data_IF_275395179683
#
_entry.id   IF_275395179683
#
_cell.length_a   1.000
_cell.length_b   1.000
_cell.length_c   1.000
_cell.angle_alpha   90.00
_cell.angle_beta   90.00
_cell.angle_gamma   90.00
#
_symmetry.space_group_name_H-M   'P 1'
#
loop_
_entity.id
_entity.type
_entity.pdbx_description
1 polymer ?
#
# COMPACT_ATOMS: atom_id res chain seq x y z
N UNK A 1 -7.80 -35.42 -9.53
CA UNK A 1 -8.41 -34.76 -8.38
C UNK A 1 -9.12 -33.33 -8.59
N UNK A 2 -9.78 -33.04 -8.06
CA UNK A 2 -10.63 -31.58 -8.62
C UNK A 2 -9.70 -30.72 -8.06
N UNK A 3 -9.50 -30.02 -9.47
CA UNK A 3 -8.98 -28.51 -9.31
C UNK A 3 -9.58 -27.40 -8.38
N UNK A 4 -8.83 -26.87 -7.27
CA UNK A 4 -9.48 -25.82 -6.57
C UNK A 4 -9.54 -24.89 -7.19
N UNK A 5 -10.58 -23.81 -7.43
CA UNK A 5 -11.16 -22.73 -7.77
C UNK A 5 -9.99 -21.31 -7.13
N UNK A 6 -9.01 -20.99 -7.07
CA UNK A 6 -8.24 -19.65 -5.91
C UNK A 6 -8.52 -18.65 -6.47
N UNK A 7 -9.61 -18.42 -7.49
CA UNK A 7 -9.56 -17.55 -8.42
C UNK A 7 -10.19 -16.06 -7.40
N UNK A 8 -10.24 -14.73 -7.26
CA UNK A 8 -10.87 -13.92 -6.80
C UNK A 8 -11.12 -12.45 -7.78
N UNK A 9 -11.71 -11.65 -7.07
CA UNK A 9 -12.48 -10.12 -7.89
C UNK A 9 -11.96 -9.12 -6.88
N UNK A 10 -11.65 -8.01 -7.60
CA UNK A 10 -12.05 -7.12 -6.81
C UNK A 10 -12.24 -5.80 -8.15
N UNK A 11 -13.22 -5.26 -7.77
CA UNK A 11 -14.72 -4.68 -8.57
C UNK A 11 -14.41 -5.44 -9.84
N UNK A 12 -14.37 -5.00 -11.31
CA UNK A 12 -14.10 -4.78 -12.43
C UNK A 12 -13.01 -6.28 -12.87
N UNK A 13 -12.04 -6.76 -11.64
CA UNK A 13 -10.45 -7.43 -12.33
C UNK A 13 -10.90 -8.53 -11.45
N UNK A 14 -10.62 -9.69 -12.66
CA UNK A 14 -10.02 -10.83 -11.73
C UNK A 14 -8.62 -11.21 -11.90
N UNK A 15 -8.34 -11.70 -10.67
CA UNK A 15 -6.83 -12.52 -10.39
C UNK A 15 -7.35 -14.15 -10.37
N UNK A 16 -6.40 -15.16 -10.49
CA UNK A 16 -6.29 -16.22 -10.76
C UNK A 16 -5.96 -17.06 -9.05
N UNK A 17 -5.92 -16.28 -7.93
CA UNK A 17 -5.29 -16.58 -6.49
C UNK A 17 -5.32 -15.48 -5.27
N UNK A 18 -5.75 -15.71 -4.73
CA UNK A 18 -6.10 -14.51 -3.56
C UNK A 18 -4.33 -13.71 -3.10
N UNK A 19 -3.10 -14.58 -3.58
CA UNK A 19 -2.06 -13.95 -3.31
C UNK A 19 -1.29 -12.67 -3.85
N UNK A 20 -1.25 -12.11 -3.03
CA UNK A 20 -0.57 -10.57 -3.84
C UNK A 20 0.48 -10.21 -2.81
N UNK A 21 1.81 -9.55 -3.45
CA UNK A 21 2.73 -9.11 -2.76
C UNK A 21 2.14 -7.67 -1.80
N UNK A 22 2.65 -7.61 -1.08
CA UNK A 22 2.52 -6.22 0.36
C UNK A 22 3.01 -4.63 -0.99
N UNK A 23 2.91 -3.92 -0.40
CA UNK A 23 3.57 -3.01 -1.32
C UNK A 23 4.74 -2.97 -0.16
N UNK A 24 6.06 -2.68 -1.00
CA UNK A 24 7.53 -2.47 -0.40
C UNK A 24 8.15 -3.42 -0.07
N UNK A 25 7.31 -4.88 -0.18
CA UNK A 25 7.99 -5.71 0.62
C UNK A 25 8.74 -6.72 -1.00
N UNK A 26 8.29 -6.14 -2.06
CA UNK A 26 8.76 -6.89 -3.31
C UNK A 26 8.96 -6.00 -4.22
N UNK A 27 9.45 -4.64 -3.98
CA UNK A 27 9.82 -3.58 -4.89
C UNK A 27 9.10 -3.62 -6.28
N UNK A 28 9.58 -3.71 -7.62
CA UNK A 28 8.61 -3.82 -8.75
C UNK A 28 8.70 -5.50 -9.48
N UNK A 29 9.28 -6.77 -8.22
CA UNK A 29 8.88 -7.65 -8.41
C UNK A 29 10.41 -8.20 -9.41
N UNK A 30 11.27 -7.60 -9.94
CA UNK A 30 12.83 -8.23 -10.58
C UNK A 30 13.25 -8.99 -9.56
N UNK A 31 13.45 -8.57 -8.23
CA UNK A 31 13.84 -9.56 -7.46
C UNK A 31 13.27 -11.13 -7.39
N UNK A 32 12.29 -10.90 -6.97
CA UNK A 32 11.48 -12.20 -7.18
C UNK A 32 11.34 -12.74 -7.97
N UNK A 33 11.69 -12.14 -9.42
CA UNK A 33 11.32 -13.42 -10.36
C UNK A 33 12.25 -14.26 -10.81
N UNK A 34 13.65 -14.15 -10.06
CA UNK A 34 14.50 -15.22 -10.06
C UNK A 34 14.27 -16.25 -9.08
N UNK A 35 12.92 -16.02 -8.33
CA UNK A 35 12.67 -17.68 -7.79
C UNK A 35 11.23 -18.40 -8.45
N UNK A 36 10.82 -17.58 -8.91
CA UNK A 36 9.28 -18.12 -9.80
C UNK A 36 8.81 -16.91 -10.68
N UNK A 37 8.51 -17.50 -11.96
CA UNK A 37 7.13 -16.40 -12.86
C UNK A 37 6.44 -15.99 -11.88
N UNK A 38 6.32 -14.42 -12.00
CA UNK A 38 5.49 -13.70 -11.66
C UNK A 38 4.19 -13.99 -11.74
N UNK A 39 3.34 -14.13 -12.67
CA UNK A 39 2.41 -14.76 -13.39
C UNK A 39 1.42 -15.65 -12.32
N UNK A 40 2.38 -16.23 -11.96
CA UNK A 40 2.16 -17.60 -10.98
C UNK A 40 1.42 -17.18 -9.27
N UNK A 41 1.58 -15.40 -9.05
CA UNK A 41 0.58 -15.18 -7.78
C UNK A 41 -0.05 -14.33 -8.50
N UNK A 42 -1.42 -13.95 -7.86
CA UNK A 42 -2.70 -13.07 -8.07
C UNK A 42 -2.55 -11.57 -8.67
N UNK A 43 -1.73 -11.20 -7.69
CA UNK A 43 -0.33 -9.74 -8.17
C UNK A 43 0.51 -9.60 -8.00
N UNK A 44 1.31 -8.74 -8.27
CA UNK A 44 2.37 -7.92 -7.69
C UNK A 44 1.96 -6.40 -7.29
N UNK A 45 1.81 -5.85 -5.98
CA UNK A 45 1.68 -4.66 -5.52
C UNK A 45 3.23 -4.12 -5.38
N UNK A 46 3.03 -3.06 -6.09
CA UNK A 46 4.27 -2.43 -6.30
C UNK A 46 5.40 -1.73 -5.18
N UNK A 47 5.94 -1.19 -5.04
CA UNK A 47 5.87 -0.05 -3.48
C UNK A 47 5.81 0.93 -4.23
N UNK A 48 4.98 1.97 -3.34
CA UNK A 48 4.64 2.80 -3.23
C UNK A 48 5.45 3.91 -4.14
N UNK A 49 4.33 4.17 -5.19
CA UNK A 49 5.30 5.30 -6.05
C UNK A 49 4.99 7.15 -5.67
N UNK A 50 5.97 7.40 -5.59
CA UNK A 50 5.60 9.47 -5.65
C UNK A 50 5.73 10.06 -6.62
N UNK A 51 5.48 11.10 -6.76
CA UNK A 51 5.54 12.29 -7.75
C UNK A 51 7.04 12.54 -8.06
N UNK A 52 7.70 12.56 -7.18
CA UNK A 52 9.57 12.76 -7.26
C UNK A 52 10.18 11.77 -6.89
N UNK A 53 11.75 11.57 -6.97
CA UNK A 53 12.33 11.06 -6.84
C UNK A 53 12.77 10.51 -5.22
N UNK A 54 13.29 10.01 -4.27
CA UNK A 54 13.75 9.95 -2.88
C UNK A 54 14.91 9.36 -2.94
N UNK A 55 15.22 9.54 -1.57
CA UNK A 55 16.68 8.54 -1.24
C UNK A 55 15.96 7.92 -0.37
N UNK A 56 15.20 7.99 0.57
CA UNK A 56 14.35 7.33 1.66
C UNK A 56 15.28 8.23 3.04
N UNK A 57 14.67 7.70 3.91
CA UNK A 57 15.27 8.12 5.78
C UNK A 57 16.51 7.25 5.97
N UNK A 58 17.38 7.66 7.11
CA UNK A 58 18.56 7.40 7.24
C UNK A 58 18.87 5.84 7.82
N UNK A 59 19.83 5.54 7.50
CA UNK A 59 20.22 4.31 8.16
C UNK A 59 20.66 4.22 9.71
N UNK A 60 20.65 3.63 10.27
CA UNK A 60 19.61 1.92 10.00
C UNK A 60 18.05 2.14 9.70
N UNK A 61 17.51 1.37 9.16
CA UNK A 61 15.88 1.38 8.52
C UNK A 61 15.57 0.54 8.91
N UNK A 62 16.29 -0.84 9.40
CA UNK A 62 15.33 -2.00 9.73
C UNK A 62 15.98 -2.41 11.37
N UNK A 63 15.31 -2.84 11.89
CA UNK A 63 15.38 -3.69 13.09
C UNK A 63 14.64 -4.86 13.24
N UNK A 64 14.80 -5.91 13.89
CA UNK A 64 14.79 -7.07 14.10
C UNK A 64 13.54 -6.56 15.93
N UNK A 65 12.54 -7.50 16.35
CA UNK A 65 11.26 -7.76 17.07
C UNK A 65 11.41 -9.09 17.00
N UNK A 66 10.63 -9.02 18.71
CA UNK A 66 9.86 -10.67 18.63
C UNK A 66 9.09 -10.86 17.45
N UNK A 67 9.63 -12.35 16.79
CA UNK A 67 8.27 -12.43 16.00
C UNK A 67 7.65 -11.30 14.73
N UNK A 68 8.85 -10.49 14.72
CA UNK A 68 8.36 -9.20 13.38
C UNK A 68 9.91 -8.67 13.13
N UNK A 69 9.28 -7.13 12.51
CA UNK A 69 10.63 -6.62 11.87
C UNK A 69 9.98 -4.98 11.84
N UNK A 70 10.80 -3.65 12.95
CA UNK A 70 10.58 -2.43 12.45
C UNK A 70 11.10 -2.33 11.16
N UNK A 71 10.41 -1.38 10.30
CA UNK A 71 10.91 -0.56 9.06
C UNK A 71 10.32 0.97 8.85
N UNK A 72 11.68 1.87 8.80
CA UNK A 72 11.51 3.01 8.58
C UNK A 72 12.18 3.62 7.44
N UNK A 73 12.00 3.19 5.94
CA UNK A 73 12.27 3.29 4.76
C UNK A 73 12.31 4.64 4.45
N UNK A 74 11.11 5.70 4.60
CA UNK A 74 10.74 6.51 3.99
C UNK A 74 10.34 6.93 2.78
N UNK A 75 9.77 5.67 1.83
CA UNK A 75 9.29 6.02 0.54
C UNK A 75 10.28 5.79 -0.71
N UNK A 76 11.69 5.37 -0.29
CA UNK A 76 12.55 5.54 -1.32
C UNK A 76 12.17 5.04 -2.99
N UNK A 77 12.30 5.83 -3.49
CA UNK A 77 12.02 5.10 -5.03
C UNK A 77 12.43 6.73 -6.29
N UNK A 78 12.40 6.03 -7.07
CA UNK A 78 12.82 6.97 -8.62
C UNK A 78 11.54 7.72 -8.83
N UNK A 79 10.59 8.01 -8.38
CA UNK A 79 9.61 8.63 -8.95
C UNK A 79 8.73 8.15 -9.84
N UNK A 80 7.67 8.80 -10.18
CA UNK A 80 6.89 8.45 -11.36
C UNK A 80 7.20 8.27 -12.69
N UNK A 81 8.23 9.41 -12.96
CA UNK A 81 8.94 8.95 -14.64
C UNK A 81 9.64 7.54 -15.04
N UNK A 82 10.66 7.32 -14.06
CA UNK A 82 11.08 6.25 -14.39
C UNK A 82 10.94 5.00 -13.70
N UNK A 83 9.37 5.30 -13.12
CA UNK A 83 8.97 4.05 -12.86
C UNK A 83 8.16 3.29 -14.18
N UNK A 84 7.21 4.09 -14.79
CA UNK A 84 6.76 4.39 -16.36
C UNK A 84 7.34 3.69 -17.18
N UNK A 85 8.68 4.58 -16.86
CA UNK A 85 9.02 3.97 -18.28
C UNK A 85 10.55 3.16 -18.33
N UNK A 86 10.37 2.49 -17.12
CA UNK A 86 11.25 1.14 -16.71
C UNK A 86 10.14 0.42 -16.56
N UNK A 87 9.71 -0.21 -14.67
CA UNK A 87 9.26 -0.90 -14.02
C UNK A 87 7.95 -1.53 -14.55
N UNK A 88 7.28 -0.43 -15.35
CA UNK A 88 5.90 -1.29 -16.03
C UNK A 88 5.92 -1.87 -17.36
N UNK A 89 6.75 -1.57 -17.97
CA UNK A 89 6.83 -2.16 -19.45
C UNK A 89 7.43 -3.94 -18.52
N UNK A 90 8.88 -3.67 -17.95
CA UNK A 90 9.03 -4.99 -17.56
C UNK A 90 8.30 -5.80 -16.39
N UNK A 91 6.90 -5.23 -15.65
CA UNK A 91 5.95 -6.18 -15.38
C UNK A 91 4.63 -6.61 -16.33
N UNK A 92 4.91 -6.24 -17.20
CA UNK A 92 3.62 -6.57 -18.61
C UNK A 92 4.20 -7.57 -19.71
N UNK A 93 6.20 -7.59 -19.61
CA UNK A 93 6.60 -8.46 -20.35
C UNK A 93 6.68 -9.36 -19.75
N UNK A 94 6.80 -9.43 -18.27
CA UNK A 94 7.21 -10.56 -17.40
C UNK A 94 5.43 -11.03 -16.80
N UNK A 95 4.48 -10.68 -17.97
CA UNK A 95 2.76 -11.35 -17.80
C UNK A 95 2.31 -10.78 -16.49
N UNK A 96 3.16 -10.18 -15.00
CA UNK A 96 2.33 -9.48 -14.16
C UNK A 96 0.78 -9.03 -14.07
N UNK A 97 0.04 -9.22 -13.45
CA UNK A 97 -1.13 -8.66 -12.72
C UNK A 97 -0.37 -7.44 -12.26
N UNK A 98 -0.93 -6.41 -12.02
CA UNK A 98 -0.20 -4.96 -11.74
C UNK A 98 -1.58 -4.36 -10.91
N UNK A 99 -0.67 -4.39 -9.42
CA UNK A 99 -1.04 -3.23 -8.39
C UNK A 99 -0.21 -2.09 -8.47
N UNK A 100 -0.80 -1.04 -8.95
CA UNK A 100 0.37 -0.01 -8.85
C UNK A 100 0.18 1.22 -7.38
N UNK A 101 1.32 0.99 -6.20
CA UNK A 101 0.60 1.39 -4.91
C UNK A 101 1.40 3.01 -5.08
N UNK A 102 0.54 3.99 -4.49
CA UNK A 102 0.52 5.26 -4.88
C UNK A 102 0.85 6.33 -3.35
N UNK A 103 1.79 6.91 -3.24
CA UNK A 103 1.85 8.04 -2.07
C UNK A 103 2.04 9.10 -2.34
N UNK A 104 1.41 10.07 -1.41
CA UNK A 104 1.45 11.59 -1.91
C UNK A 104 1.82 12.48 -0.35
N UNK A 105 2.51 13.16 -0.36
CA UNK A 105 2.36 14.46 0.93
C UNK A 105 1.28 15.23 0.93
N UNK A 106 0.54 15.43 -0.13
CA UNK A 106 -1.00 15.95 0.01
C UNK A 106 -1.77 15.79 -1.43
N UNK A 107 -3.04 16.08 -1.34
CA UNK A 107 -4.22 15.81 -1.88
C UNK A 107 -3.68 15.71 -3.42
N UNK A 108 -3.47 17.02 -3.75
CA UNK A 108 -3.31 16.96 -5.49
C UNK A 108 -2.12 16.34 -5.34
N UNK A 109 -1.16 16.01 -4.69
CA UNK A 109 0.21 15.12 -5.39
C UNK A 109 -0.74 13.41 -6.06
N UNK A 110 -1.19 12.78 -5.17
CA UNK A 110 -2.23 11.85 -4.85
C UNK A 110 -2.84 11.65 -6.55
N UNK A 111 -3.66 13.33 -6.97
CA UNK A 111 -4.45 13.77 -7.99
C UNK A 111 -3.27 13.38 -9.57
N UNK A 112 -2.59 14.21 -9.05
CA UNK A 112 -1.23 14.09 -10.13
C UNK A 112 -0.72 12.57 -10.40
N UNK A 113 -0.36 11.97 -9.77
CA UNK A 113 -0.29 10.26 -9.54
C UNK A 113 -1.39 9.56 -10.57
N UNK A 114 -2.34 9.53 -9.87
CA UNK A 114 -3.48 9.39 -10.68
C UNK A 114 -3.61 9.55 -12.13
N UNK A 115 -3.58 10.86 -12.15
CA UNK A 115 -3.74 11.46 -13.68
C UNK A 115 -2.57 10.83 -14.63
N UNK A 116 -1.31 10.74 -14.07
CA UNK A 116 -0.17 10.10 -15.16
C UNK A 116 -0.56 8.56 -15.09
N UNK A 117 -0.96 7.89 -13.71
CA UNK A 117 -1.49 6.69 -14.61
C UNK A 117 -2.34 6.25 -15.03
N UNK A 118 -3.32 6.84 -15.25
CA UNK A 118 -4.48 7.13 -16.33
C UNK A 118 -4.71 6.37 -17.35
N UNK A 119 -3.84 6.97 -18.38
CA UNK A 119 -2.98 6.49 -19.71
C UNK A 119 -2.78 5.15 -19.85
N UNK A 120 -2.07 4.71 -19.20
CA UNK A 120 -1.18 3.37 -18.98
C UNK A 120 -1.62 1.97 -18.72
N UNK A 121 -1.57 1.31 -19.81
CA UNK A 121 -2.02 -0.05 -19.78
C UNK A 121 -1.48 -0.84 -18.85
N UNK A 122 -2.03 -2.24 -19.05
CA UNK A 122 -1.73 -3.27 -17.96
C UNK A 122 -1.81 -3.56 -17.19
N UNK A 123 -2.14 -1.94 -16.45
CA UNK A 123 -2.53 -1.58 -14.95
C UNK A 123 -3.63 -2.61 -14.57
N UNK A 124 -3.60 -3.49 -13.60
CA UNK A 124 -5.04 -4.07 -12.82
C UNK A 124 -5.71 -2.98 -11.80
N UNK A 125 -5.04 -3.12 -10.91
CA UNK A 125 -5.57 -1.40 -10.29
C UNK A 125 -5.08 -0.79 -9.53
N UNK A 126 -5.10 0.15 -8.59
CA UNK A 126 -4.35 1.51 -8.17
C UNK A 126 -4.13 0.72 -6.57
N UNK A 127 -3.27 1.31 -5.87
CA UNK A 127 -3.38 1.26 -3.87
C UNK A 127 -3.58 2.87 -3.80
N UNK A 128 -3.75 3.28 -3.12
CA UNK A 128 -3.62 4.20 -2.45
C UNK A 128 -3.43 4.51 -1.14
N UNK A 129 -1.73 4.05 -0.78
CA UNK A 129 -1.37 4.51 0.55
C UNK A 129 -1.70 5.93 1.30
N UNK A 130 -2.83 6.13 1.94
CA UNK A 130 -2.70 7.00 2.73
C UNK A 130 -2.33 6.73 3.62
N UNK A 131 -1.16 6.09 4.40
CA UNK A 131 -0.88 5.85 5.47
C UNK A 131 0.53 6.97 5.64
N UNK A 132 0.68 7.46 4.78
CA UNK A 132 1.65 8.66 4.86
C UNK A 132 1.47 9.69 5.68
N UNK A 133 2.29 10.39 6.31
CA UNK A 133 2.32 11.97 7.11
C UNK A 133 1.68 12.63 6.10
N UNK A 134 0.66 13.71 6.27
CA UNK A 134 0.42 14.80 5.74
C UNK A 134 1.52 15.83 5.99
N UNK A 135 1.80 16.68 5.26
CA UNK A 135 3.07 17.54 5.65
C UNK A 135 1.90 18.80 5.74
N UNK A 136 0.95 18.96 5.14
CA UNK A 136 0.39 20.64 5.46
C UNK A 136 -0.48 20.44 6.62
N UNK A 137 -0.67 19.52 7.16
CA UNK A 137 -1.24 19.31 8.45
C UNK A 137 -0.47 19.15 9.56
N UNK A 138 0.68 19.62 9.53
CA UNK A 138 1.61 19.52 10.99
C UNK A 138 1.85 17.84 11.39
N UNK A 139 1.92 17.19 10.09
CA UNK A 139 2.65 15.56 10.48
C UNK A 139 2.07 14.88 10.69
N UNK A 140 0.43 14.94 10.86
CA UNK A 140 -0.43 14.41 11.02
C UNK A 140 -1.17 13.68 10.03
N UNK A 141 -1.50 12.15 10.12
CA UNK A 141 -1.56 11.05 8.62
C UNK A 141 -2.92 11.03 7.89
N UNK A 142 -2.99 11.31 7.01
CA UNK A 142 -3.72 11.02 6.33
C UNK A 142 -4.92 9.69 7.05
N UNK A 143 -4.45 9.18 6.84
CA UNK A 143 -5.16 7.69 7.33
C UNK A 143 -5.55 7.93 8.67
N UNK A 144 -5.56 9.00 9.57
CA UNK A 144 -6.36 8.86 10.79
C UNK A 144 -6.91 9.73 11.18
N UNK A 145 -7.80 10.54 9.61
CA UNK A 145 -8.86 11.45 10.04
C UNK A 145 -9.62 11.14 8.14
N UNK A 146 -11.26 10.72 9.08
CA UNK A 146 -11.54 10.40 8.02
C UNK A 146 -12.05 11.41 6.84
N UNK A 147 -12.26 12.61 6.70
CA UNK A 147 -12.29 13.69 5.97
C UNK A 147 -10.78 13.90 4.98
N UNK A 148 -9.95 13.61 5.21
CA UNK A 148 -8.72 13.73 5.00
C UNK A 148 -8.62 12.85 3.92
N UNK A 149 -8.74 11.15 4.49
CA UNK A 149 -8.82 10.27 3.65
C UNK A 149 -9.80 10.18 2.76
N UNK A 150 -10.86 10.48 3.00
CA UNK A 150 -12.13 10.97 1.84
C UNK A 150 -12.05 11.99 0.56
N UNK A 151 -10.94 12.71 1.14
CA UNK A 151 -10.41 13.83 0.10
C UNK A 151 -9.23 13.46 -1.02
N UNK A 152 -8.51 12.65 -0.24
CA UNK A 152 -7.81 11.52 -1.10
C UNK A 152 -8.11 11.27 -2.23
N UNK A 153 -9.06 10.12 -1.50
CA UNK A 153 -9.88 9.41 -2.53
C UNK A 153 -10.64 9.87 -3.77
N UNK A 154 -11.35 10.95 -3.60
CA UNK A 154 -12.09 11.56 -4.55
C UNK A 154 -11.45 12.22 -5.31
N UNK A 155 -10.33 12.75 -4.86
CA UNK A 155 -8.93 13.75 -6.00
C UNK A 155 -8.56 12.09 -7.24
N UNK A 156 -7.88 10.92 -6.62
CA UNK A 156 -7.57 10.28 -7.40
C UNK A 156 -8.62 9.76 -8.30
N UNK A 157 -10.48 9.58 -7.64
CA UNK A 157 -11.22 9.15 -8.36
C UNK A 157 -11.83 9.78 -10.01
N UNK A 158 -11.92 11.81 -8.88
CA UNK A 158 -11.52 12.33 -10.13
C UNK A 158 -10.62 12.36 -11.32
N UNK A 159 -9.17 12.22 -10.93
CA UNK A 159 -8.15 11.90 -12.15
C UNK A 159 -7.56 10.70 -12.33
N UNK A 160 -7.89 9.80 -12.07
CA UNK A 160 -7.96 8.50 -12.96
C UNK A 160 -9.12 7.93 -13.61
N UNK A 161 -9.76 8.57 -13.83
CA UNK A 161 -11.22 8.39 -14.67
C UNK A 161 -11.20 6.53 -15.07
N UNK A 162 -12.75 6.30 -15.86
CA UNK A 162 -12.63 5.28 -16.45
C UNK A 162 -12.50 3.77 -15.39
N UNK A 163 -12.69 2.84 -15.74
CA UNK A 163 -12.98 1.87 -15.01
C UNK A 163 -11.63 1.11 -14.03
N UNK A 164 -10.75 1.86 -13.89
CA UNK A 164 -9.10 1.33 -13.31
C UNK A 164 -9.91 1.31 -11.66
N UNK A 165 -10.10 -0.31 -10.72
CA UNK A 165 -10.32 -0.49 -9.55
C UNK A 165 -9.41 0.96 -8.87
N UNK A 166 -9.66 1.47 -7.57
CA UNK A 166 -9.02 1.64 -6.64
C UNK A 166 -9.30 1.16 -5.13
N UNK A 167 -8.37 1.29 -4.87
CA UNK A 167 -7.86 -0.04 -3.37
C UNK A 167 -7.57 0.98 -2.22
N UNK A 168 -8.21 1.45 -1.13
CA UNK A 168 -7.68 2.17 0.00
C UNK A 168 -6.89 1.42 1.03
N UNK A 169 -5.50 1.78 1.00
CA UNK A 169 -4.60 0.85 1.86
C UNK A 169 -5.06 1.70 3.30
N UNK A 170 -5.29 0.86 4.29
CA UNK A 170 -5.58 1.43 5.67
C UNK A 170 -4.62 1.22 6.59
N UNK A 171 -4.64 2.54 7.38
CA UNK A 171 -3.71 2.12 8.69
C UNK A 171 -4.45 1.30 9.64
N UNK A 172 -3.71 0.85 10.78
CA UNK A 172 -4.01 0.21 11.75
C UNK A 172 -4.28 1.40 12.98
N UNK A 173 -3.36 1.76 13.10
CA UNK A 173 -2.67 2.97 14.11
C UNK A 173 -3.92 4.10 14.35
N UNK A 174 -5.41 3.76 14.56
CA UNK A 174 -6.30 4.49 14.60
C UNK A 174 -7.36 4.53 15.99
N UNK A 175 -7.94 5.12 16.14
CA UNK A 175 -9.13 4.42 17.40
C UNK A 175 -10.28 3.20 16.68
N UNK A 176 -10.57 3.92 15.70
CA UNK A 176 -12.46 3.29 15.25
C UNK A 176 -12.12 3.22 13.48
N UNK A 177 -11.67 1.94 13.11
CA UNK A 177 -11.22 2.04 11.81
C UNK A 177 -12.27 1.59 10.72
N UNK A 178 -13.15 1.16 11.32
CA UNK A 178 -14.77 1.75 10.15
C UNK A 178 -14.71 2.54 10.35
N UNK A 179 -14.63 3.64 10.71
CA UNK A 179 -14.78 5.30 10.65
C UNK A 179 -13.94 5.50 9.32
N UNK A 180 -12.36 5.10 9.31
CA UNK A 180 -11.92 5.32 8.52
C UNK A 180 -12.59 4.63 7.33
N UNK A 181 -12.37 3.50 7.12
CA UNK A 181 -13.20 2.35 5.94
C UNK A 181 -14.15 3.60 5.58
N UNK A 182 -15.47 3.55 6.41
CA UNK A 182 -17.03 4.27 5.99
C UNK A 182 -16.65 5.72 5.24
N UNK A 183 -15.71 5.82 5.61
CA UNK A 183 -14.98 7.62 4.67
C UNK A 183 -14.48 7.00 3.38
N UNK A 184 -13.84 6.37 3.19
CA UNK A 184 -13.42 5.80 1.91
C UNK A 184 -14.21 5.38 1.25
N UNK A 185 -14.87 4.44 1.46
CA UNK A 185 -16.18 3.76 1.05
C UNK A 185 -17.18 4.76 0.60
N UNK A 186 -17.74 5.81 1.09
CA UNK A 186 -18.56 6.52 0.47
C UNK A 186 -18.01 7.48 -0.77
N UNK A 187 -16.36 7.93 -0.23
CA UNK A 187 -15.44 8.31 -1.34
C UNK A 187 -15.45 7.84 -2.91
N UNK A 188 -15.41 6.51 -2.98
CA UNK A 188 -15.64 5.59 -3.88
C UNK A 188 -14.91 4.59 -4.05
N UNK A 189 -14.25 4.41 -3.30
CA UNK A 189 -13.17 2.98 -3.45
C UNK A 189 -13.85 1.52 -4.02
N UNK A 190 -12.94 1.27 -4.63
CA UNK A 190 -13.81 -0.37 -5.29
C UNK A 190 -13.53 -1.47 -4.24
N UNK A 191 -12.61 -1.23 -3.17
CA UNK A 191 -11.87 -2.39 -2.30
C UNK A 191 -10.40 -1.81 -1.13
N UNK A 192 -10.36 -2.35 -0.03
CA UNK A 192 -10.08 -2.28 0.98
C UNK A 192 -8.33 -3.17 1.15
N UNK A 193 -7.32 -2.49 1.38
CA UNK A 193 -6.13 -3.63 2.18
C UNK A 193 -6.02 -3.00 3.30
N UNK A 194 -6.13 -4.05 4.44
CA UNK A 194 -5.90 -3.90 5.45
C UNK A 194 -5.11 -4.69 6.02
N UNK A 195 -3.91 -4.49 6.61
CA UNK A 195 -3.81 -3.15 7.75
C UNK A 195 -2.16 -2.78 6.76
N UNK A 196 -1.93 -1.59 6.74
CA UNK A 196 -0.66 -1.16 7.13
C UNK A 196 -0.08 -1.72 8.71
N UNK A 197 1.32 -1.24 8.62
CA UNK A 197 2.07 -1.25 9.71
C UNK A 197 1.70 -0.69 11.07
N UNK A 198 1.91 -1.25 12.17
CA UNK A 198 2.05 -0.53 13.08
C UNK A 198 3.15 0.39 13.83
N UNK A 199 2.71 1.56 14.60
CA UNK A 199 4.16 2.21 15.03
C UNK A 199 4.54 1.24 16.25
N UNK A 200 6.33 1.57 16.24
CA UNK A 200 7.00 1.46 17.09
C UNK A 200 8.34 1.76 17.41
N UNK A 201 9.30 1.11 18.49
CA UNK A 201 10.34 1.88 18.50
C UNK A 201 11.44 0.06 18.75
N UNK A 202 12.60 -0.06 19.25
CA UNK A 202 13.91 -0.67 19.23
C UNK A 202 14.40 0.02 20.18
N UNK A 203 14.65 0.23 21.32
CA UNK A 203 15.84 0.68 22.17
C UNK A 203 17.21 -0.29 21.75
N UNK A 204 18.63 0.06 21.51
CA UNK A 204 19.61 -0.56 21.86
C UNK A 204 20.20 -0.82 23.43
N UNK A 205 20.15 -1.89 24.10
CA UNK A 205 20.34 -1.50 25.46
C UNK A 205 21.65 -1.35 25.81
N UNK A 206 22.73 -1.44 24.76
CA UNK A 206 24.25 -1.08 24.88
C UNK A 206 24.30 0.39 24.64
N UNK A 207 23.87 1.23 23.99
CA UNK A 207 23.49 2.56 23.52
C UNK A 207 22.83 3.40 24.32
N UNK A 208 21.59 2.93 25.03
CA UNK A 208 20.59 3.56 25.15
C UNK A 208 19.86 4.54 23.84
N UNK A 209 20.00 4.36 23.14
CA UNK A 209 19.58 4.77 21.99
C UNK A 209 18.93 4.08 21.01
N UNK A 210 17.74 4.65 19.85
CA UNK A 210 16.84 3.65 19.31
C UNK A 210 17.58 3.31 18.10
N UNK A 211 17.46 1.90 17.61
CA UNK A 211 18.13 1.18 17.17
C UNK A 211 17.77 1.55 15.44
N UNK A 212 16.62 2.31 15.65
CA UNK A 212 16.25 3.38 13.71
C UNK A 212 16.77 4.19 13.75
N UNK A 213 17.98 4.65 12.60
CA UNK A 213 18.20 5.84 12.60
C UNK A 213 16.74 7.23 12.25
N UNK A 214 15.63 6.61 12.27
CA UNK A 214 14.07 7.83 12.14
C UNK A 214 13.60 7.51 13.34
N UNK A 215 14.10 7.21 14.91
CA UNK A 215 13.99 6.72 15.96
C UNK A 215 12.83 5.47 16.00
N UNK A 216 11.75 5.76 15.20
CA UNK A 216 10.68 4.80 15.57
C UNK A 216 10.52 4.18 13.80
N UNK A 217 9.85 3.30 13.98
CA UNK A 217 9.02 2.27 12.03
C UNK A 217 8.08 1.52 12.60
N UNK A 218 7.68 1.40 11.11
CA UNK A 218 6.55 0.18 11.36
C UNK A 218 6.83 -0.60 11.06
N UNK A 219 5.79 -1.35 12.02
CA UNK A 219 6.01 -3.22 12.63
C UNK A 219 5.38 -3.78 12.10
N UNK A 220 5.97 -5.07 11.39
CA UNK A 220 5.29 -6.03 10.68
C UNK A 220 5.66 -7.40 11.02
N UNK A 221 4.94 -8.00 10.04
CA UNK A 221 5.26 -9.79 10.37
C UNK A 221 4.18 -10.21 11.60
N UNK A 222 4.71 -11.65 11.91
CA UNK A 222 3.57 -12.54 12.35
C UNK A 222 2.96 -11.52 13.81
N UNK A 223 4.12 -11.22 14.90
CA UNK A 223 3.57 -9.75 15.71
C UNK A 223 2.38 -9.18 15.44
N UNK A 224 2.12 -8.74 14.35
CA UNK A 224 0.64 -7.97 13.90
C UNK A 224 -0.79 -8.97 13.46
N UNK A 225 -0.14 -9.99 13.49
CA UNK A 225 -1.57 -10.75 12.85
C UNK A 225 -2.67 -10.74 13.51
N UNK A 226 -2.73 -10.52 14.70
CA UNK A 226 -3.90 -10.62 15.71
C UNK A 226 -4.68 -9.31 15.51
N UNK A 227 -4.17 -8.04 15.40
CA UNK A 227 -4.97 -7.00 14.97
C UNK A 227 -5.50 -6.57 13.63
N UNK A 228 -3.91 -7.32 12.31
CA UNK A 228 -4.76 -7.56 11.17
C UNK A 228 -6.20 -7.91 11.06
N UNK A 229 -6.08 -9.01 11.73
CA UNK A 229 -7.62 -10.10 11.87
C UNK A 229 -8.70 -9.45 11.83
N UNK A 230 -8.87 -8.84 13.36
CA UNK A 230 -9.31 -7.90 14.38
C UNK A 230 -9.84 -6.59 13.04
N UNK A 231 -9.01 -6.21 12.99
CA UNK A 231 -9.42 -4.98 11.55
C UNK A 231 -10.37 -5.08 10.51
N UNK A 232 -9.54 -6.11 9.91
CA UNK A 232 -10.49 -7.12 8.67
C UNK A 232 -12.16 -7.68 9.20
N UNK A 233 -11.80 -8.36 10.39
CA UNK A 233 -13.11 -8.61 10.82
C UNK A 233 -14.34 -7.58 11.12
N UNK A 234 -13.76 -6.67 12.15
CA UNK A 234 -14.67 -5.21 12.31
C UNK A 234 -14.97 -4.09 10.79
N UNK A 235 -13.83 -4.38 9.80
CA UNK A 235 -14.58 -3.73 8.43
C UNK A 235 -15.55 -4.64 7.73
N UNK A 236 -15.24 -5.73 7.81
CA UNK A 236 -16.08 -6.69 7.15
C UNK A 236 -17.48 -6.68 7.98
N UNK A 237 -17.68 -6.66 9.36
CA UNK A 237 -18.97 -7.00 9.49
C UNK A 237 -19.60 -5.89 9.64
N UNK A 238 -19.17 -4.45 9.39
CA UNK A 238 -19.84 -3.42 8.66
C UNK A 238 -20.07 -2.87 7.59
N UNK A 239 -19.50 -3.72 6.97
CA UNK A 239 -19.10 -3.65 5.25
C UNK A 239 -19.23 -5.40 4.53
N UNK A 240 -20.04 -6.05 4.34
CA UNK A 240 -19.88 -8.00 3.74
C UNK A 240 -19.40 -7.87 2.47
N UNK A 241 -20.04 -6.79 1.83
CA UNK A 241 -20.33 -5.95 -0.18
C UNK A 241 -18.71 -5.95 -0.28
N UNK A 242 -18.00 -5.01 0.82
CA UNK A 242 -16.61 -4.33 -0.03
C UNK A 242 -15.53 -5.33 0.00
N UNK A 243 -15.01 -5.40 -1.07
CA UNK A 243 -13.70 -6.46 -1.28
C UNK A 243 -12.47 -5.97 -0.24
#
# INVERSE_FOLDING_TARGET
MNSFDFSTKIASKRFENPIFTASGCASSGQELSQFFPLSEIGAIVTKSIMSKARTGRITPRMAETPSGMLNSIGLQGPGIDLFLERDIPWLIENKSKIVVSIAGESVDEYGVLARRLRAVQGISAIEVNISCPNVENRGQVFACQPDTASAVIESVRRNIGGELPIIAKLSPDVTDIVEIATSVIKAGVDGLALINTLLGMVIDLNTMQPKLGGKTGGLSGPAIRPIAVRAIYQVHQAFPNTP
#
